data_IF_982768825156
#
_entry.id   IF_982768825156
#
_cell.length_a   1.000
_cell.length_b   1.000
_cell.length_c   1.000
_cell.angle_alpha   90.00
_cell.angle_beta   90.00
_cell.angle_gamma   90.00
#
_symmetry.space_group_name_H-M   'P 1'
#
loop_
_entity.id
_entity.type
_entity.pdbx_description
1 polymer ?
#
# COMPACT_ATOMS: atom_id res chain seq x y z
N UNK A 1 -9.03 14.19 -22.44
CA UNK A 1 -8.66 12.73 -21.49
C UNK A 1 -8.87 11.45 -22.38
N UNK A 2 -8.41 10.52 -22.57
CA UNK A 2 -8.56 9.19 -23.33
C UNK A 2 -9.28 8.36 -21.86
N UNK A 3 -9.19 7.72 -23.19
CA UNK A 3 -10.21 6.42 -22.24
C UNK A 3 -8.91 5.58 -21.30
N UNK A 4 -8.31 5.55 -21.61
CA UNK A 4 -6.69 4.72 -20.55
C UNK A 4 -6.47 6.04 -19.64
N UNK A 5 -6.49 7.06 -20.07
CA UNK A 5 -5.94 7.77 -18.39
C UNK A 5 -7.05 8.61 -17.94
N UNK A 6 -8.46 7.89 -17.91
CA UNK A 6 -9.47 8.01 -17.48
C UNK A 6 -9.43 6.56 -15.84
N UNK A 7 -9.12 5.68 -17.30
CA UNK A 7 -9.23 4.41 -16.24
C UNK A 7 -8.38 4.41 -15.46
N UNK A 8 -6.91 5.37 -15.48
CA UNK A 8 -5.80 5.12 -14.86
C UNK A 8 -5.73 5.88 -13.47
N UNK A 9 -6.54 7.10 -13.90
CA UNK A 9 -7.02 8.42 -12.98
C UNK A 9 -7.88 7.35 -11.65
N UNK A 10 -8.97 6.36 -12.47
CA UNK A 10 -9.84 5.59 -11.39
C UNK A 10 -8.93 4.64 -10.79
N UNK A 11 -8.27 4.04 -11.18
CA UNK A 11 -7.52 2.72 -10.49
C UNK A 11 -6.58 3.80 -9.52
N UNK A 12 -5.73 5.02 -10.38
CA UNK A 12 -5.38 5.10 -8.97
C UNK A 12 -5.56 6.23 -7.56
N UNK A 13 -6.99 6.68 -7.67
CA UNK A 13 -7.85 7.20 -6.63
C UNK A 13 -8.55 5.83 -6.07
N UNK A 14 -8.64 4.80 -6.71
CA UNK A 14 -9.46 3.81 -5.84
C UNK A 14 -7.72 2.93 -5.00
N UNK A 15 -6.50 2.99 -5.64
CA UNK A 15 -5.65 2.39 -4.98
C UNK A 15 -5.03 3.50 -3.29
N UNK A 16 -5.07 5.06 -3.66
CA UNK A 16 -4.89 5.70 -3.11
C UNK A 16 -5.88 5.46 -1.94
N UNK A 17 -7.02 5.64 -1.80
CA UNK A 17 -8.19 5.45 -1.19
C UNK A 17 -7.91 4.10 -0.54
N UNK A 18 -8.14 3.08 -0.95
CA UNK A 18 -7.66 1.68 -0.09
C UNK A 18 -6.42 1.82 0.67
N UNK A 19 -5.62 1.99 0.34
CA UNK A 19 -4.23 2.76 1.08
C UNK A 19 -4.90 3.58 2.62
N UNK A 20 -5.08 4.41 2.05
CA UNK A 20 -5.55 5.21 3.34
C UNK A 20 -6.54 4.93 4.35
N UNK A 21 -7.25 3.84 3.62
CA UNK A 21 -8.91 4.00 4.45
C UNK A 21 -7.85 2.30 5.18
N UNK A 22 -7.17 1.37 4.56
CA UNK A 22 -6.76 0.14 5.46
C UNK A 22 -5.89 0.32 6.21
N UNK A 23 -4.20 1.02 5.82
CA UNK A 23 -2.79 0.92 6.36
C UNK A 23 -3.22 2.42 7.60
N UNK A 24 -3.79 3.48 6.96
CA UNK A 24 -3.88 4.33 8.21
C UNK A 24 -5.13 4.37 9.26
N UNK A 25 -6.15 4.29 8.77
CA UNK A 25 -7.32 4.32 9.41
C UNK A 25 -7.74 2.70 10.28
N UNK A 26 -8.28 1.87 9.33
CA UNK A 26 -7.89 0.37 10.15
C UNK A 26 -7.11 -0.37 11.27
N UNK A 27 -5.60 -0.55 10.41
CA UNK A 27 -4.24 -0.76 11.29
C UNK A 27 -4.53 -0.21 12.45
N UNK A 28 -4.65 1.33 12.95
CA UNK A 28 -4.40 1.26 14.36
C UNK A 28 -5.66 1.62 14.77
N UNK A 29 -6.79 1.48 14.56
CA UNK A 29 -8.09 1.87 15.36
C UNK A 29 -8.31 0.36 15.81
N UNK A 30 -8.39 -0.78 14.64
CA UNK A 30 -8.35 -2.07 15.11
C UNK A 30 -8.33 -2.58 16.71
N UNK A 31 -6.91 -1.98 16.79
CA UNK A 31 -6.20 -2.30 17.97
C UNK A 31 -6.57 -1.58 19.46
N UNK A 32 -7.67 -0.50 19.01
CA UNK A 32 -8.72 0.26 19.88
C UNK A 32 -9.90 -0.41 20.45
N UNK A 33 -10.40 -1.62 19.59
CA UNK A 33 -11.56 -2.14 20.30
C UNK A 33 -11.36 -2.92 21.09
N UNK A 34 -12.79 -2.50 21.94
CA UNK A 34 -12.55 -3.31 23.10
C UNK A 34 -12.93 -4.86 23.07
N UNK A 35 -11.88 -5.63 23.74
CA UNK A 35 -11.97 -7.23 23.73
C UNK A 35 -10.83 -7.74 22.45
N UNK A 36 -10.41 -6.39 22.14
CA UNK A 36 -9.33 -7.21 20.69
C UNK A 36 -7.96 -7.36 21.26
N UNK A 37 -7.47 -8.57 21.46
CA UNK A 37 -6.12 -8.69 21.79
C UNK A 37 -5.11 -8.76 20.84
N UNK A 38 -4.11 -8.60 21.19
CA UNK A 38 -2.33 -8.30 20.44
C UNK A 38 -2.87 -9.67 19.10
N UNK A 39 -2.95 -10.87 20.13
CA UNK A 39 -2.92 -12.08 18.41
C UNK A 39 -3.80 -11.78 17.72
N UNK A 40 -4.97 -11.74 18.48
CA UNK A 40 -6.31 -11.25 17.07
C UNK A 40 -6.27 -10.51 16.17
N UNK A 41 -5.81 -9.18 16.34
CA UNK A 41 -5.25 -7.59 15.70
C UNK A 41 -4.45 -8.40 15.16
N UNK A 42 -2.94 -9.27 15.11
CA UNK A 42 -1.70 -9.40 14.22
C UNK A 42 -2.29 -10.15 13.43
N UNK A 43 -3.02 -11.61 13.57
CA UNK A 43 -4.21 -12.34 13.01
C UNK A 43 -5.03 -11.96 11.77
N UNK A 44 -5.83 -10.51 12.17
CA UNK A 44 -6.96 -9.80 11.20
C UNK A 44 -5.77 -9.26 10.40
N UNK A 45 -4.96 -8.39 10.84
CA UNK A 45 -3.76 -7.53 10.05
C UNK A 45 -3.04 -8.40 9.11
N UNK A 46 -2.76 -10.09 9.13
CA UNK A 46 -2.13 -10.84 8.05
C UNK A 46 -2.68 -11.08 7.00
N UNK A 47 -3.99 -11.58 7.28
CA UNK A 47 -5.03 -11.31 6.38
C UNK A 47 -5.55 -10.45 5.56
N UNK A 48 -5.93 -8.93 5.98
CA UNK A 48 -6.67 -7.65 6.02
C UNK A 48 -4.88 -7.24 4.64
N UNK A 49 -3.93 -7.64 5.05
CA UNK A 49 -2.78 -6.71 4.83
C UNK A 49 -2.47 -7.95 3.47
N UNK A 50 -2.66 -9.29 3.53
CA UNK A 50 -1.98 -9.66 1.76
C UNK A 50 -3.47 -9.69 1.12
N UNK A 51 -4.28 -9.04 1.27
CA UNK A 51 -5.66 -8.86 0.33
C UNK A 51 -5.47 -7.92 -0.48
N UNK A 52 -4.97 -6.51 0.88
CA UNK A 52 -4.56 -5.31 0.31
C UNK A 52 -3.40 -5.31 -0.74
N UNK A 53 -1.94 -6.01 -0.27
CA UNK A 53 -1.36 -6.03 -1.34
C UNK A 53 -1.20 -6.74 -2.62
N UNK A 54 -2.04 -7.67 -2.65
CA UNK A 54 -2.77 -8.17 -3.89
C UNK A 54 -3.48 -7.79 -4.74
N UNK A 55 -4.64 -6.71 -4.20
CA UNK A 55 -5.20 -5.53 -4.94
C UNK A 55 -4.55 -4.82 -5.34
N UNK A 56 -3.54 -4.32 -4.84
CA UNK A 56 -2.26 -3.27 -4.78
C UNK A 56 -1.74 -3.50 -6.20
N UNK A 57 -1.48 -4.96 -5.95
CA UNK A 57 -0.20 -5.30 -7.10
C UNK A 57 -1.22 -4.89 -8.73
N UNK A 58 -2.31 -5.26 -8.11
CA UNK A 58 -3.61 -5.68 -9.75
C UNK A 58 -3.69 -4.50 -10.35
N UNK A 59 -3.99 -3.17 -9.41
CA UNK A 59 -4.08 -1.75 -9.66
C UNK A 59 -3.12 -1.23 -10.33
N UNK A 60 -1.68 -1.26 -9.60
CA UNK A 60 -0.08 -1.29 -10.26
C UNK A 60 -0.17 -1.76 -11.54
N UNK A 61 -0.77 -3.11 -11.80
CA UNK A 61 -0.48 -3.93 -13.10
C UNK A 61 -1.72 -2.57 -14.31
N UNK A 62 -2.67 -2.68 -13.93
CA UNK A 62 -3.62 -1.74 -14.70
C UNK A 62 -3.48 -0.91 -15.17
N UNK A 63 -2.73 0.41 -13.94
CA UNK A 63 -2.40 1.35 -14.21
C UNK A 63 -1.22 1.64 -15.48
N UNK A 64 0.01 0.69 -15.05
CA UNK A 64 1.03 0.86 -15.85
C UNK A 64 0.44 0.40 -17.23
N UNK A 65 -0.44 -0.81 -17.26
CA UNK A 65 -1.15 -0.98 -19.10
C UNK A 65 -1.39 0.46 -19.84
N UNK A 66 -2.12 1.00 -18.50
CA UNK A 66 -2.63 2.44 -19.07
C UNK A 66 -1.96 3.05 -19.50
N UNK A 67 -1.02 3.55 -18.68
CA UNK A 67 0.10 4.28 -19.52
C UNK A 67 1.38 4.06 -20.38
N UNK A 68 1.37 2.88 -20.33
CA UNK A 68 1.79 2.29 -21.66
C UNK A 68 1.25 2.62 -23.13
N UNK A 69 -0.28 2.69 -23.05
CA UNK A 69 -1.04 3.16 -24.10
C UNK A 69 -1.03 4.48 -24.63
N UNK A 70 -0.20 5.79 -24.10
CA UNK A 70 0.04 6.26 -24.04
C UNK A 70 1.35 7.10 -24.11
N UNK A 71 1.24 8.47 -24.18
CA UNK A 71 2.69 8.94 -23.94
C UNK A 71 2.66 10.34 -22.67
N UNK A 72 2.58 9.15 -21.41
CA UNK A 72 2.49 10.21 -19.95
C UNK A 72 3.69 11.18 -20.15
N UNK A 73 3.38 12.21 -19.48
CA UNK A 73 4.90 13.47 -18.96
C UNK A 73 5.53 12.76 -17.83
N UNK A 74 7.09 12.85 -18.06
CA UNK A 74 7.98 12.19 -17.89
C UNK A 74 7.72 12.31 -15.61
N UNK A 75 6.80 13.62 -15.35
CA UNK A 75 6.38 13.84 -14.01
C UNK A 75 5.55 12.53 -13.40
N UNK A 76 4.32 11.80 -14.48
CA UNK A 76 3.80 11.01 -14.24
C UNK A 76 4.46 9.75 -13.85
N UNK A 77 5.51 9.58 -14.82
CA UNK A 77 5.98 8.18 -14.82
C UNK A 77 6.70 8.08 -14.16
N UNK A 78 7.45 9.09 -13.01
CA UNK A 78 8.14 9.18 -11.94
C UNK A 78 7.09 8.59 -10.61
N UNK A 79 5.78 9.50 -10.71
CA UNK A 79 5.23 9.80 -9.86
C UNK A 79 4.83 8.33 -9.14
N UNK A 80 4.26 7.49 -10.62
CA UNK A 80 3.77 5.94 -10.46
C UNK A 80 5.43 5.03 -10.03
N UNK A 81 6.19 4.97 -10.95
CA UNK A 81 8.00 4.76 -10.84
C UNK A 81 7.73 4.67 -8.83
N UNK A 82 7.87 5.64 -8.39
CA UNK A 82 8.29 6.09 -6.66
C UNK A 82 6.86 4.90 -6.43
N UNK A 83 5.87 4.52 -6.69
CA UNK A 83 4.82 3.97 -6.00
C UNK A 83 5.28 2.90 -6.21
N UNK A 84 5.15 2.40 -7.39
CA UNK A 84 5.39 0.93 -7.61
C UNK A 84 6.76 0.29 -6.94
N UNK A 85 7.76 0.85 -7.07
CA UNK A 85 9.28 0.62 -5.75
C UNK A 85 8.75 0.67 -4.58
N UNK A 86 7.86 1.41 -4.09
CA UNK A 86 7.83 1.17 -2.54
C UNK A 86 6.89 0.24 -2.58
N UNK A 87 6.06 -0.51 -3.41
CA UNK A 87 4.86 -1.46 -3.19
C UNK A 87 6.00 -2.50 -3.54
N UNK A 88 7.01 -2.64 -4.02
CA UNK A 88 7.90 -3.77 -4.47
C UNK A 88 8.38 -4.17 -3.16
N UNK A 89 9.63 -2.48 -2.87
CA UNK A 89 10.15 -2.93 -1.51
C UNK A 89 9.28 -3.34 -0.15
N UNK A 90 7.97 -2.51 -0.09
CA UNK A 90 7.54 -3.57 1.14
C UNK A 90 7.35 -4.68 0.97
N UNK A 91 6.75 -5.31 -0.42
CA UNK A 91 6.39 -7.03 -0.61
C UNK A 91 7.69 -7.68 -0.39
N UNK A 92 8.35 -7.13 -0.71
CA UNK A 92 9.96 -8.55 -1.03
C UNK A 92 11.17 -8.05 0.34
N UNK A 93 10.70 -6.71 1.36
CA UNK A 93 11.63 -6.50 2.03
C UNK A 93 11.13 -6.21 3.27
N UNK A 94 10.09 -5.33 3.57
CA UNK A 94 9.39 -5.44 4.34
C UNK A 94 8.27 -6.36 5.35
N UNK A 95 7.24 -6.99 4.38
CA UNK A 95 6.30 -7.67 4.43
C UNK A 95 7.19 -9.42 4.96
N UNK A 96 8.05 -9.81 4.92
CA UNK A 96 8.92 -11.32 5.27
C UNK A 96 9.31 -11.06 6.76
N UNK A 97 10.06 -9.72 6.52
CA UNK A 97 9.94 -9.34 8.10
C UNK A 97 9.24 -8.95 9.27
N UNK A 98 8.07 -8.82 8.60
CA UNK A 98 7.26 -8.61 9.65
C UNK A 98 5.96 -9.80 9.39
N UNK A 99 5.71 -10.57 8.67
CA UNK A 99 4.76 -11.99 9.05
C UNK A 99 6.02 -12.85 10.08
N UNK A 100 7.49 -12.81 10.12
CA UNK A 100 8.50 -13.56 10.97
C UNK A 100 7.65 -13.58 12.25
N UNK A 101 8.07 -12.17 12.12
CA UNK A 101 7.58 -11.33 13.85
C UNK A 101 6.24 -11.77 14.38
N UNK A 102 5.11 -11.89 13.23
CA UNK A 102 3.96 -12.18 13.87
C UNK A 102 3.86 -13.37 14.21
N UNK A 103 4.29 -14.38 13.53
CA UNK A 103 4.38 -15.88 13.91
C UNK A 103 5.25 -15.91 15.07
N UNK A 104 6.09 -15.26 15.32
CA UNK A 104 6.98 -15.23 16.62
C UNK A 104 6.52 -14.72 17.88
N UNK A 105 5.72 -13.80 17.79
CA UNK A 105 4.60 -13.17 18.76
C UNK A 105 3.26 -13.79 18.71
N UNK A 106 2.76 -14.85 17.48
CA UNK A 106 1.46 -15.85 17.89
C UNK A 106 1.93 -16.86 19.02
N UNK A 107 3.37 -16.95 19.13
CA UNK A 107 3.94 -18.40 19.39
C UNK A 107 4.09 -18.39 20.56
N UNK A 108 3.99 -16.70 21.16
CA UNK A 108 4.10 -16.42 23.05
C UNK A 108 5.31 -16.00 23.25
N UNK A 109 5.84 -15.13 22.26
CA UNK A 109 6.94 -14.23 22.78
C UNK A 109 7.05 -12.56 22.78
N UNK A 110 7.07 -11.97 23.92
CA UNK A 110 6.81 -10.53 24.33
C UNK A 110 7.72 -9.77 23.17
N UNK A 111 6.49 -9.48 22.53
CA UNK A 111 6.72 -8.23 20.82
C UNK A 111 7.50 -7.50 21.27
N UNK A 112 8.77 -6.90 21.25
CA UNK A 112 9.43 -5.97 21.42
C UNK A 112 9.19 -4.99 20.27
N UNK A 113 8.97 -3.61 20.33
CA UNK A 113 8.91 -2.89 19.22
C UNK A 113 10.17 -2.96 17.63
N UNK A 114 9.86 -3.65 16.47
CA UNK A 114 10.36 -3.49 15.92
C UNK A 114 10.96 -2.14 14.68
N UNK A 115 12.15 -2.23 14.10
CA UNK A 115 12.27 -0.67 12.98
C UNK A 115 11.64 -1.15 11.71
N UNK A 116 11.19 -2.40 11.24
CA UNK A 116 10.44 -3.17 10.47
C UNK A 116 8.96 -2.26 10.21
N UNK A 117 8.26 -1.92 11.44
CA UNK A 117 7.49 -1.29 11.24
C UNK A 117 7.12 0.41 11.12
N UNK A 118 8.57 0.90 11.49
CA UNK A 118 8.57 2.26 11.36
C UNK A 118 8.94 2.37 9.17
N UNK A 119 9.48 1.24 8.70
CA UNK A 119 10.15 1.12 7.71
C UNK A 119 8.67 0.97 7.05
N UNK A 120 7.70 0.16 7.08
CA UNK A 120 6.54 -0.03 6.47
C UNK A 120 5.77 1.18 6.17
N UNK A 121 5.68 2.50 7.56
CA UNK A 121 4.99 3.29 7.20
C UNK A 121 5.39 4.06 6.54
N UNK A 122 7.23 4.36 6.51
CA UNK A 122 7.73 5.36 5.35
C UNK A 122 6.86 4.99 4.14
N UNK A 123 7.14 3.59 3.54
CA UNK A 123 7.24 3.57 2.28
C UNK A 123 5.85 3.31 2.12
N UNK A 124 4.79 3.29 3.21
CA UNK A 124 2.94 3.36 2.84
C UNK A 124 3.27 4.89 2.56
N UNK A 125 3.99 5.84 3.02
CA UNK A 125 3.27 7.74 3.12
C UNK A 125 3.90 8.12 1.70
N UNK A 126 5.11 7.47 1.28
CA UNK A 126 5.47 7.42 -0.31
C UNK A 126 4.78 7.10 -0.80
N UNK A 127 4.33 5.73 -0.91
CA UNK A 127 3.37 5.32 -1.87
C UNK A 127 2.25 6.01 -1.50
N UNK A 128 1.54 6.85 -0.63
CA UNK A 128 0.22 7.78 -0.97
C UNK A 128 1.09 8.94 -1.81
N UNK A 129 2.19 9.71 -1.40
CA UNK A 129 2.55 11.00 -2.07
C UNK A 129 2.56 11.01 -3.41
N UNK A 130 3.33 9.62 -3.85
CA UNK A 130 3.24 8.79 -5.46
C UNK A 130 1.91 9.01 -5.88
N UNK A 131 1.10 8.41 -4.93
CA UNK A 131 -0.33 8.27 -5.88
C UNK A 131 -1.44 9.54 -5.94
N UNK A 132 -0.89 10.48 -5.40
CA UNK A 132 -2.05 11.90 -4.93
C UNK A 132 -1.12 12.77 -5.83
N UNK A 133 0.35 12.89 -6.27
CA UNK A 133 0.87 13.48 -6.66
C UNK A 133 0.70 12.97 -8.79
N UNK A 134 0.32 11.47 -8.57
CA UNK A 134 0.47 11.22 -9.74
C UNK A 134 -0.82 11.41 -10.65
N UNK A 135 -2.07 10.89 -9.62
CA UNK A 135 -3.64 11.40 -9.59
C UNK A 135 -3.44 12.48 -10.07
N UNK A 136 -3.28 13.25 -9.63
CA UNK A 136 -3.15 14.81 -10.08
C UNK A 136 -2.76 15.29 -11.21
N UNK A 137 -1.55 14.70 -11.19
CA UNK A 137 -0.81 14.80 -12.73
C UNK A 137 -1.42 15.14 -13.86
N UNK A 138 -2.60 13.22 -13.89
CA UNK A 138 -3.10 12.16 -14.66
C UNK A 138 -4.81 13.87 -14.93
N UNK A 139 -4.78 13.55 -14.04
CA UNK A 139 -6.18 14.96 -13.91
C UNK A 139 -5.61 16.18 -15.17
N UNK A 140 -4.26 16.79 -14.45
CA UNK A 140 -4.01 18.14 -15.40
C UNK A 140 -3.61 17.75 -16.49
N UNK A 141 -3.45 16.52 -17.14
CA UNK A 141 -2.98 16.42 -18.79
C UNK A 141 -4.02 15.99 -19.51
#
# INVERSE_FOLDING_TARGET
MSLASAFAVALTFVWLGMVAAISFLEAPLKFRAPGVTLQIGLGIGRMVFRALNTVESLLAVGILAALASGHPRVSVVVAFAIAVVALVAQLLGVRPRLARRSDAVLAGDEGSRSRAHYAYVLLEVVKVIGLALGGILLLSS
#
